data_IF_537869295532
#
_entry.id   IF_537869295532
#
_cell.length_a   1.000
_cell.length_b   1.000
_cell.length_c   1.000
_cell.angle_alpha   90.00
_cell.angle_beta   90.00
_cell.angle_gamma   90.00
#
_symmetry.space_group_name_H-M   'P 1'
#
loop_
_entity.id
_entity.type
_entity.pdbx_description
1 polymer ?
#
# COMPACT_ATOMS: atom_id res chain seq x y z
N UNK A 1 4.02 -9.16 -0.88
CA UNK A 1 2.94 -8.48 -1.15
C UNK A 1 2.08 -9.32 -2.31
N UNK A 2 1.03 -9.26 -2.49
CA UNK A 2 0.16 -9.68 -3.36
C UNK A 2 0.39 -8.31 -4.66
N UNK A 3 0.11 -8.41 -5.98
CA UNK A 3 0.36 -7.43 -6.59
C UNK A 3 -1.01 -6.65 -6.91
N UNK A 4 -1.16 -5.65 -7.09
CA UNK A 4 -2.30 -4.98 -7.09
C UNK A 4 -3.32 -5.79 -8.44
N UNK A 5 -4.42 -5.42 -8.15
CA UNK A 5 -5.31 -5.87 -9.59
C UNK A 5 -5.12 -5.44 -10.84
N UNK A 6 -4.77 -3.98 -11.06
CA UNK A 6 -4.12 -3.66 -12.28
C UNK A 6 -3.10 -4.26 -12.79
N UNK A 7 -2.57 -4.63 -12.09
CA UNK A 7 -0.49 -4.94 -12.06
C UNK A 7 -1.34 -7.11 -12.44
N UNK A 8 -2.43 -7.04 -12.13
CA UNK A 8 -3.11 -8.77 -12.14
C UNK A 8 -3.21 -8.90 -13.64
N UNK A 9 -4.31 -7.54 -14.03
CA UNK A 9 -4.94 -7.52 -15.45
C UNK A 9 -3.97 -7.42 -16.39
N UNK A 10 -2.65 -6.95 -16.11
CA UNK A 10 -1.83 -6.76 -17.21
C UNK A 10 -1.02 -7.75 -17.45
N UNK A 11 -0.43 -8.54 -16.03
CA UNK A 11 0.22 -10.01 -16.55
C UNK A 11 -0.73 -11.10 -16.47
N UNK A 12 -1.68 -11.00 -16.87
CA UNK A 12 -2.49 -12.44 -16.70
C UNK A 12 -4.13 -11.56 -17.22
N UNK A 13 -4.43 -11.32 -18.00
CA UNK A 13 -5.44 -10.62 -18.69
C UNK A 13 -7.07 -11.58 -18.86
N UNK A 14 -5.85 -13.20 -19.66
CA UNK A 14 -7.00 -14.24 -19.54
C UNK A 14 -7.70 -14.79 -18.35
N UNK A 15 -7.09 -14.27 -17.24
CA UNK A 15 -7.39 -14.70 -15.99
C UNK A 15 -8.17 -13.65 -14.91
N UNK A 16 -7.53 -12.62 -15.40
CA UNK A 16 -8.14 -10.95 -14.23
C UNK A 16 -8.99 -9.74 -15.78
N UNK A 17 -10.07 -9.78 -15.80
CA UNK A 17 -10.87 -9.42 -16.40
C UNK A 17 -10.64 -7.97 -16.37
N UNK A 18 -10.51 -7.25 -17.37
CA UNK A 18 -9.88 -5.63 -17.63
C UNK A 18 -11.19 -4.68 -17.05
N UNK A 19 -12.33 -5.56 -17.08
CA UNK A 19 -13.17 -4.32 -16.53
C UNK A 19 -13.58 -4.42 -15.15
N UNK A 20 -12.44 -5.43 -14.07
CA UNK A 20 -12.74 -5.32 -12.75
C UNK A 20 -12.41 -4.48 -12.01
N UNK A 21 -13.11 -3.89 -11.32
CA UNK A 21 -12.34 -2.61 -10.69
C UNK A 21 -12.36 -2.89 -9.23
N UNK A 22 -11.89 -2.20 -8.46
CA UNK A 22 -11.13 -2.51 -6.83
C UNK A 22 -12.34 -3.54 -6.19
N UNK A 23 -11.85 -4.25 -5.91
CA UNK A 23 -12.88 -5.59 -4.90
C UNK A 23 -13.40 -5.06 -4.05
N UNK A 24 -13.18 -3.93 -3.22
CA UNK A 24 -13.14 -3.28 -2.33
C UNK A 24 -14.12 -1.99 -2.26
N UNK A 25 -14.10 -1.23 -3.21
CA UNK A 25 -15.00 0.09 -3.68
C UNK A 25 -15.93 -0.13 -4.81
N UNK A 26 -15.34 -0.74 -6.19
CA UNK A 26 -16.12 -1.17 -7.12
C UNK A 26 -16.33 0.04 -7.67
N UNK A 27 -15.57 0.99 -7.91
CA UNK A 27 -15.61 2.58 -8.19
C UNK A 27 -14.58 2.77 -8.79
N UNK A 28 -13.45 2.56 -8.88
CA UNK A 28 -11.93 2.90 -9.48
C UNK A 28 -10.97 1.44 -9.75
N UNK A 29 -9.75 1.61 -10.73
CA UNK A 29 -8.94 0.53 -10.96
C UNK A 29 -8.30 0.21 -9.62
N UNK A 30 -7.91 -0.32 -8.88
CA UNK A 30 -7.28 -0.58 -8.02
C UNK A 30 -5.83 -0.66 -8.03
N UNK A 31 -5.24 -0.21 -8.26
CA UNK A 31 -3.68 0.73 -8.33
C UNK A 31 -2.98 0.87 -7.00
N UNK A 32 -1.60 1.09 -6.83
CA UNK A 32 -0.74 1.30 -5.53
C UNK A 32 -1.58 2.44 -5.19
N UNK A 33 -2.24 3.26 -6.05
CA UNK A 33 -2.36 4.62 -5.20
C UNK A 33 -3.99 4.89 -4.61
N UNK A 34 -4.48 3.83 -5.66
CA UNK A 34 -5.93 3.43 -5.22
C UNK A 34 -6.13 2.61 -3.78
N UNK A 35 -4.83 2.14 -3.41
CA UNK A 35 -4.66 1.09 -2.59
C UNK A 35 -4.99 1.87 -1.01
N UNK A 36 -4.12 2.26 -1.19
CA UNK A 36 -3.99 3.88 -0.03
C UNK A 36 -5.30 4.55 0.44
N UNK A 37 -5.96 5.00 -0.65
CA UNK A 37 -6.89 5.90 -0.44
C UNK A 37 -8.60 5.77 -1.37
N UNK A 38 -8.72 4.14 -1.03
CA UNK A 38 -10.10 3.30 -1.20
C UNK A 38 -10.81 3.84 -0.17
N UNK A 39 -12.15 4.55 -0.80
CA UNK A 39 -12.88 5.29 0.29
C UNK A 39 -13.80 3.84 1.41
N UNK A 40 -13.13 2.82 1.13
CA UNK A 40 -13.98 1.73 1.66
C UNK A 40 -15.07 1.86 2.54
N UNK A 41 -16.33 1.40 2.50
CA UNK A 41 -17.71 1.35 3.21
C UNK A 41 -17.80 -0.03 4.12
N UNK A 42 -16.53 -1.27 4.26
CA UNK A 42 -16.77 -1.36 5.69
C UNK A 42 -16.55 -0.62 6.84
N UNK A 43 -17.39 -0.53 7.81
CA UNK A 43 -16.88 0.57 8.70
C UNK A 43 -15.51 0.31 9.79
N UNK A 44 -14.84 -0.48 9.74
CA UNK A 44 -13.94 -1.01 10.81
C UNK A 44 -12.40 -1.10 10.03
N UNK A 45 -12.64 -1.09 8.40
CA UNK A 45 -11.79 -1.46 7.78
C UNK A 45 -11.03 -0.26 6.64
N UNK A 46 -11.21 1.09 6.73
CA UNK A 46 -10.97 2.05 6.22
C UNK A 46 -9.57 2.59 5.94
N UNK A 47 -9.04 2.32 4.40
CA UNK A 47 -7.90 2.74 4.00
C UNK A 47 -7.25 4.13 4.20
N UNK A 48 -8.13 4.75 3.32
CA UNK A 48 -8.31 6.32 3.21
C UNK A 48 -8.06 6.90 4.90
N UNK A 49 -8.95 6.62 5.77
CA UNK A 49 -8.74 7.26 6.85
C UNK A 49 -7.59 6.76 7.92
N UNK A 50 -7.04 5.37 7.71
CA UNK A 50 -6.09 4.74 8.03
C UNK A 50 -4.76 5.22 7.94
N UNK A 51 -4.65 5.53 6.24
CA UNK A 51 -3.56 6.54 5.77
C UNK A 51 -3.26 8.06 6.38
N UNK A 52 -4.91 8.30 6.24
CA UNK A 52 -4.39 9.58 6.94
C UNK A 52 -4.17 10.26 7.94
N UNK A 53 -4.30 8.87 9.29
CA UNK A 53 -4.24 9.28 10.11
C UNK A 53 -2.47 8.66 10.72
N UNK A 54 -1.93 7.56 9.62
CA UNK A 54 -0.74 7.66 10.01
C UNK A 54 0.59 8.55 9.08
N UNK A 55 0.16 9.14 8.41
CA UNK A 55 0.44 10.73 7.52
C UNK A 55 0.57 11.64 8.97
N UNK A 56 -0.41 11.91 9.73
CA UNK A 56 -0.53 12.71 10.74
C UNK A 56 0.46 12.52 11.33
N UNK A 57 0.18 10.76 12.35
CA UNK A 57 1.34 10.79 13.18
C UNK A 57 2.82 10.86 12.67
N UNK A 58 3.43 10.40 11.86
CA UNK A 58 4.67 10.37 10.79
C UNK A 58 4.98 11.81 10.80
N UNK A 59 4.31 12.90 10.24
CA UNK A 59 3.97 14.36 10.54
C UNK A 59 4.82 14.55 11.80
N UNK A 60 3.78 14.14 12.69
CA UNK A 60 3.78 14.99 13.90
C UNK A 60 5.01 14.63 14.91
N UNK A 61 5.45 12.98 14.46
CA UNK A 61 6.88 12.53 15.23
C UNK A 61 7.68 12.96 14.41
N UNK A 62 8.14 13.48 13.16
CA UNK A 62 8.89 14.06 12.25
C UNK A 62 9.06 15.54 13.38
N UNK A 63 8.34 16.06 13.03
CA UNK A 63 8.16 17.50 13.43
C UNK A 63 8.75 17.52 15.03
N UNK A 64 8.40 16.87 16.12
CA UNK A 64 8.52 16.76 17.61
C UNK A 64 9.99 16.01 17.90
N UNK A 65 10.56 15.48 16.66
CA UNK A 65 12.45 14.92 16.93
C UNK A 65 12.95 16.04 16.45
N UNK A 66 12.42 16.74 15.04
CA UNK A 66 13.69 17.69 15.07
C UNK A 66 13.50 18.62 15.96
N UNK A 67 12.49 19.50 16.21
CA UNK A 67 11.85 20.25 17.28
C UNK A 67 12.93 20.10 18.64
N UNK A 68 13.04 19.04 19.36
CA UNK A 68 14.12 18.40 20.43
C UNK A 68 15.62 18.62 20.07
N UNK A 69 15.96 18.07 18.46
CA UNK A 69 17.48 18.62 18.37
C UNK A 69 17.85 20.21 18.31
N UNK A 70 17.17 20.53 17.99
CA UNK A 70 17.37 22.14 18.05
C UNK A 70 16.09 22.93 18.04
N UNK A 71 15.84 24.11 19.14
CA UNK A 71 15.27 25.38 19.22
C UNK A 71 14.59 25.75 17.64
N UNK A 72 13.64 25.35 17.18
CA UNK A 72 13.43 26.37 16.24
C UNK A 72 12.04 27.17 15.84
N UNK A 73 11.90 28.46 15.08
CA UNK A 73 11.00 29.32 15.55
C UNK A 73 9.35 28.66 15.04
N UNK A 74 8.38 29.11 14.93
CA UNK A 74 7.68 29.26 14.89
C UNK A 74 6.90 29.36 12.76
N UNK A 75 8.02 29.98 11.96
CA UNK A 75 7.92 29.97 10.95
C UNK A 75 8.48 28.47 10.54
N UNK A 76 9.70 27.80 11.05
CA UNK A 76 9.58 26.60 10.76
C UNK A 76 8.51 25.73 11.05
N UNK A 77 8.05 25.41 11.55
CA UNK A 77 6.70 24.35 12.10
C UNK A 77 5.36 24.53 10.98
N UNK A 78 5.29 26.24 10.68
CA UNK A 78 4.10 26.56 9.79
C UNK A 78 4.87 25.62 8.55
N UNK A 79 5.92 26.28 8.33
CA UNK A 79 6.46 26.21 7.04
C UNK A 79 6.65 24.54 6.42
N UNK A 80 7.03 24.00 7.47
CA UNK A 80 6.70 22.24 7.38
C UNK A 80 5.47 21.36 7.44
N UNK A 81 4.55 22.00 8.15
CA UNK A 81 3.45 21.48 7.69
C UNK A 81 2.53 22.04 6.73
N UNK A 82 3.01 23.27 5.89
CA UNK A 82 2.63 23.25 4.54
C UNK A 82 3.30 22.28 3.67
N UNK A 83 4.04 21.52 3.84
CA UNK A 83 4.79 20.82 3.02
C UNK A 83 3.95 20.22 2.23
N UNK A 84 3.96 19.83 0.65
CA UNK A 84 2.66 18.73 -0.26
C UNK A 84 3.27 17.52 0.17
N UNK A 85 3.98 16.99 0.79
CA UNK A 85 4.19 15.92 1.57
C UNK A 85 3.23 14.89 2.72
N UNK A 86 2.85 16.42 3.20
CA UNK A 86 1.80 15.99 3.98
C UNK A 86 0.58 15.79 3.96
N UNK A 87 -0.04 16.57 2.40
CA UNK A 87 -1.17 16.60 2.14
C UNK A 87 -1.79 15.12 2.01
N UNK A 88 -2.82 15.32 2.58
CA UNK A 88 -2.83 13.19 2.85
C UNK A 88 -5.33 13.75 2.07
N UNK A 89 -5.53 14.67 2.15
CA UNK A 89 -7.16 14.83 1.83
C UNK A 89 -7.46 14.35 0.57
N UNK A 90 -6.16 15.05 -0.18
CA UNK A 90 -6.47 14.69 -1.21
C UNK A 90 -4.51 14.06 -1.89
N UNK A 91 -4.03 13.10 -1.75
CA UNK A 91 -2.73 12.63 -1.74
C UNK A 91 -2.26 13.11 -3.08
N UNK A 92 -1.31 14.04 -2.65
CA UNK A 92 -0.15 14.51 -3.85
C UNK A 92 0.82 13.23 -4.02
N UNK A 93 1.67 13.40 -4.89
CA UNK A 93 2.23 12.54 -5.60
C UNK A 93 3.44 12.41 -4.39
N UNK A 94 3.68 13.22 -4.24
CA UNK A 94 4.74 13.27 -2.86
C UNK A 94 4.38 12.58 -1.19
N UNK A 95 3.11 12.39 -1.20
CA UNK A 95 2.40 11.87 0.56
C UNK A 95 2.67 10.52 -0.43
N UNK A 96 1.98 10.33 -1.47
CA UNK A 96 1.81 8.63 -1.80
C UNK A 96 3.28 8.10 -2.21
N UNK A 97 4.69 8.47 -2.20
CA UNK A 97 5.84 8.25 -2.03
C UNK A 97 6.50 7.61 -1.16
N UNK A 98 5.79 8.66 0.18
CA UNK A 98 6.39 8.56 1.94
C UNK A 98 5.83 6.85 1.91
N UNK A 99 4.62 6.22 1.39
CA UNK A 99 3.67 4.80 1.26
C UNK A 99 4.83 3.74 0.68
N UNK A 100 6.19 4.00 -0.07
CA UNK A 100 6.61 3.59 -1.06
C UNK A 100 8.22 3.78 -0.09
N UNK A 101 8.22 4.22 1.22
CA UNK A 101 9.82 4.47 1.59
C UNK A 101 10.17 5.58 1.26
N UNK A 102 10.01 5.99 0.16
CA UNK A 102 10.62 7.04 -0.90
C UNK A 102 10.31 8.33 -0.21
N UNK A 103 11.49 9.27 0.22
CA UNK A 103 11.77 10.68 0.74
C UNK A 103 11.84 11.28 -0.06
N UNK A 104 10.71 12.75 0.03
CA UNK A 104 10.55 13.60 -1.07
C UNK A 104 10.92 14.41 -1.16
N UNK A 105 11.86 15.23 -2.09
CA UNK A 105 13.14 15.86 -2.32
C UNK A 105 12.62 17.34 -1.76
N UNK A 106 11.93 17.60 -1.88
CA UNK A 106 11.28 18.93 -0.66
C UNK A 106 11.55 19.29 0.58
N UNK A 107 11.07 17.91 0.64
CA UNK A 107 10.98 18.24 2.44
C UNK A 107 12.27 17.63 2.89
N UNK A 108 13.43 17.11 2.22
CA UNK A 108 14.52 17.08 2.59
C UNK A 108 15.50 18.47 2.36
N UNK A 109 15.18 18.72 1.26
CA UNK A 109 15.70 20.63 1.10
C UNK A 109 15.02 21.29 1.81
N UNK A 110 14.06 21.90 2.08
CA UNK A 110 13.72 21.62 2.96
C UNK A 110 14.42 21.86 4.68
N UNK A 111 14.79 20.44 5.20
CA UNK A 111 14.85 20.37 6.38
C UNK A 111 16.81 20.77 6.35
N UNK A 112 17.81 20.67 4.71
CA UNK A 112 18.55 20.96 4.87
C UNK A 112 19.28 22.39 5.50
N UNK A 113 18.14 23.24 5.20
CA UNK A 113 18.01 24.49 5.49
C UNK A 113 18.30 24.56 7.06
N UNK A 114 18.36 23.54 7.75
CA UNK A 114 18.65 23.89 9.17
C UNK A 114 19.71 22.48 9.77
N UNK A 115 19.67 21.24 9.14
CA UNK A 115 20.05 20.42 9.51
C UNK A 115 20.68 19.45 8.76
N UNK A 116 22.41 19.38 8.77
CA UNK A 116 22.60 18.47 8.37
C UNK A 116 21.83 17.09 8.18
N UNK A 117 22.40 16.55 6.68
CA UNK A 117 22.39 15.19 5.82
C UNK A 117 21.93 14.24 6.93
N UNK A 118 23.13 14.11 7.23
CA UNK A 118 23.62 12.44 8.22
C UNK A 118 22.44 12.95 9.61
N UNK A 119 21.87 13.69 10.40
CA UNK A 119 20.53 14.33 11.07
C UNK A 119 19.36 13.90 10.95
N UNK A 120 19.24 14.64 9.09
CA UNK A 120 18.17 14.30 8.21
C UNK A 120 17.22 12.90 8.33
N UNK A 121 18.29 12.03 8.24
CA UNK A 121 18.30 10.63 8.10
C UNK A 121 18.31 9.82 8.84
N UNK A 122 19.05 9.99 9.42
CA UNK A 122 19.01 9.08 11.06
C UNK A 122 17.70 9.52 11.85
N UNK A 123 17.27 10.78 11.98
CA UNK A 123 15.69 10.82 12.60
C UNK A 123 14.40 10.68 11.70
N UNK A 124 14.73 10.69 10.40
CA UNK A 124 13.37 10.29 9.40
C UNK A 124 13.38 9.01 9.44
N UNK A 125 14.34 7.94 8.82
CA UNK A 125 15.04 6.81 8.50
C UNK A 125 13.80 5.72 9.33
N UNK A 126 13.73 5.55 10.72
CA UNK A 126 12.95 5.12 11.85
C UNK A 126 11.16 5.71 11.86
N UNK A 127 11.39 6.90 11.70
CA UNK A 127 10.16 7.32 11.99
C UNK A 127 9.09 6.70 10.75
N UNK A 128 10.03 6.64 9.20
CA UNK A 128 9.21 6.22 7.66
C UNK A 128 9.18 4.76 7.80
N UNK A 129 9.93 4.19 8.49
CA UNK A 129 10.15 2.58 8.91
C UNK A 129 8.75 2.30 9.71
N UNK A 130 8.38 2.43 10.75
CA UNK A 130 7.37 2.44 11.81
C UNK A 130 6.19 2.60 10.71
N UNK A 131 6.25 4.11 9.93
CA UNK A 131 4.84 4.27 9.06
C UNK A 131 4.90 3.69 8.07
N UNK A 132 5.72 3.03 7.32
CA UNK A 132 5.70 1.61 6.30
C UNK A 132 5.19 0.07 7.05
N UNK A 133 5.43 0.00 8.56
CA UNK A 133 5.32 -1.12 9.23
C UNK A 133 3.22 -0.92 9.45
N UNK A 134 3.18 0.31 9.99
CA UNK A 134 1.77 0.52 9.98
C UNK A 134 0.67 0.53 8.92
N UNK A 135 1.05 0.72 7.76
CA UNK A 135 0.58 1.01 6.81
C UNK A 135 0.90 -0.17 6.22
N UNK A 136 1.39 -1.43 6.01
CA UNK A 136 1.05 -2.92 6.01
C UNK A 136 0.70 -3.46 7.04
N UNK A 137 0.61 -3.63 7.91
CA UNK A 137 -0.20 -4.45 8.91
C UNK A 137 -1.60 -3.77 8.78
N UNK A 138 -2.10 -2.82 8.56
CA UNK A 138 -3.84 -1.96 8.97
C UNK A 138 -3.90 -2.08 7.67
N UNK A 139 -3.53 -2.04 6.74
CA UNK A 139 -4.05 -1.57 5.23
C UNK A 139 -3.85 -3.01 4.17
N UNK A 140 -2.58 -3.36 3.77
CA UNK A 140 -1.90 -4.17 3.21
C UNK A 140 -2.52 -5.72 3.58
N UNK A 141 -2.26 -5.68 4.78
CA UNK A 141 -2.62 -7.30 5.42
C UNK A 141 -4.16 -7.58 5.00
N UNK A 142 -4.70 -6.96 5.65
CA UNK A 142 -6.08 -7.00 5.56
C UNK A 142 -6.84 -6.58 3.85
N UNK A 143 -6.50 -5.91 3.09
CA UNK A 143 -6.25 -6.09 1.45
C UNK A 143 -6.42 -7.37 0.60
N UNK A 144 -5.14 -7.66 1.18
CA UNK A 144 -4.77 -9.12 0.60
C UNK A 144 -6.01 -10.24 1.02
N UNK A 145 -6.27 -10.49 2.03
CA UNK A 145 -6.69 -11.68 2.99
C UNK A 145 -8.30 -10.84 2.42
N UNK A 146 -8.73 -10.05 1.92
CA UNK A 146 -10.22 -9.76 1.36
C UNK A 146 -10.19 -10.04 0.01
N UNK A 147 -9.29 -9.44 -1.10
CA UNK A 147 -8.58 -9.58 -2.17
C UNK A 147 -8.68 -11.17 -2.37
N UNK A 148 -8.20 -12.37 -1.77
CA UNK A 148 -8.11 -13.74 -2.16
C UNK A 148 -9.65 -14.07 -1.90
N UNK A 149 -10.25 -13.77 -0.97
CA UNK A 149 -11.72 -14.35 -0.84
C UNK A 149 -12.46 -13.77 -1.25
N UNK A 150 -12.12 -12.40 -2.55
CA UNK A 150 -12.88 -12.02 -3.99
C UNK A 150 -12.15 -12.63 -4.89
N UNK A 151 -10.90 -13.21 -4.99
CA UNK A 151 -10.19 -13.85 -6.20
C UNK A 151 -11.22 -14.94 -6.19
N UNK A 152 -11.55 -16.07 -4.76
CA UNK A 152 -12.43 -17.15 -4.95
C UNK A 152 -13.69 -17.21 -5.25
N UNK A 153 -14.67 -16.05 -5.21
CA UNK A 153 -15.78 -15.70 -5.85
C UNK A 153 -15.70 -15.28 -7.38
N UNK A 154 -14.68 -15.12 -7.50
CA UNK A 154 -14.22 -15.18 -9.30
C UNK A 154 -13.90 -16.62 -9.87
N UNK A 155 -14.34 -17.54 -8.85
CA UNK A 155 -13.86 -18.63 -9.34
C UNK A 155 -12.19 -19.23 -9.14
N UNK A 156 -11.29 -17.73 -9.34
CA UNK A 156 -9.79 -17.90 -9.48
C UNK A 156 -9.15 -18.91 -8.25
N UNK A 157 -8.29 -19.84 -8.48
CA UNK A 157 -7.83 -21.14 -7.99
C UNK A 157 -6.48 -20.76 -7.71
N UNK A 158 -5.41 -21.47 -6.75
CA UNK A 158 -4.42 -21.33 -6.95
C UNK A 158 -3.36 -21.85 -8.60
N UNK A 159 -4.59 -23.44 -8.55
CA UNK A 159 -4.34 -24.29 -9.81
C UNK A 159 -4.44 -22.97 -11.01
N UNK A 160 -5.77 -22.13 -10.72
CA UNK A 160 -5.76 -21.51 -12.18
C UNK A 160 -4.39 -20.35 -12.37
N UNK A 161 -4.23 -19.85 -11.05
CA UNK A 161 -2.73 -18.77 -11.14
C UNK A 161 -1.93 -19.71 -11.76
N UNK A 162 -1.46 -20.80 -11.79
CA UNK A 162 -0.44 -21.87 -12.19
C UNK A 162 -0.27 -21.82 -13.62
N UNK A 163 -1.38 -21.69 -14.31
CA UNK A 163 -1.20 -22.21 -15.42
C UNK A 163 -1.44 -20.98 -16.71
N UNK A 164 -0.07 -21.46 -17.54
CA UNK A 164 0.01 -19.85 -18.81
C UNK A 164 -1.20 -19.70 -19.58
N UNK A 165 -1.42 -18.72 -20.00
CA UNK A 165 -2.39 -18.59 -21.40
C UNK A 165 -2.81 -20.10 -22.54
N UNK A 166 -3.37 -20.46 -21.97
CA UNK A 166 -3.99 -21.76 -23.01
C UNK A 166 -4.49 -21.47 -23.79
N UNK A 167 -3.87 -21.90 -24.81
CA UNK A 167 -4.19 -21.21 -26.26
C UNK A 167 -5.46 -22.10 -26.95
N UNK A 168 -6.30 -22.85 -25.86
CA UNK A 168 -7.63 -23.66 -26.30
C UNK A 168 -8.77 -22.82 -25.02
N UNK A 169 -10.14 -22.84 -25.78
CA UNK A 169 -11.24 -22.04 -25.13
C UNK A 169 -11.84 -23.23 -24.00
N UNK A 170 -12.40 -22.60 -22.67
CA UNK A 170 -12.52 -23.54 -22.05
C UNK A 170 -13.64 -24.13 -21.99
N UNK A 171 -13.74 -25.87 -22.06
CA UNK A 171 -15.08 -26.69 -22.03
C UNK A 171 -15.35 -26.42 -21.03
N UNK A 172 -16.55 -26.08 -20.77
CA UNK A 172 -17.97 -25.84 -19.90
C UNK A 172 -18.09 -27.77 -19.45
N UNK A 173 -17.44 -27.81 -18.34
CA UNK A 173 -17.59 -28.88 -17.60
C UNK A 173 -17.77 -28.41 -16.37
N UNK A 174 -19.41 -28.77 -15.95
CA UNK A 174 -20.33 -28.16 -14.55
C UNK A 174 -19.44 -29.20 -13.52
N UNK A 175 -19.20 -28.79 -12.55
CA UNK A 175 -19.02 -29.56 -11.38
C UNK A 175 -19.48 -28.86 -10.30
N UNK A 176 -20.06 -29.81 -9.17
CA UNK A 176 -20.53 -29.06 -8.06
C UNK A 176 -19.87 -28.99 -6.78
N UNK A 177 -20.64 -28.00 -6.08
CA UNK A 177 -20.14 -27.51 -5.11
C UNK A 177 -19.72 -28.42 -3.99
N UNK A 178 -18.74 -28.70 -3.41
CA UNK A 178 -18.45 -29.17 -1.65
C UNK A 178 -18.01 -28.14 -1.40
N UNK A 179 -18.33 -27.13 -0.06
CA UNK A 179 -17.52 -26.11 0.45
C UNK A 179 -17.11 -27.22 1.49
N UNK A 180 -15.42 -27.28 1.37
CA UNK A 180 -14.73 -27.25 3.23
C UNK A 180 -13.89 -25.62 3.02
N UNK A 181 -14.31 -25.07 4.23
CA UNK A 181 -13.97 -24.06 4.83
C UNK A 181 -12.28 -24.71 5.68
N UNK A 182 -11.32 -24.55 5.09
CA UNK A 182 -9.92 -24.60 5.78
C UNK A 182 -9.55 -23.12 5.92
N UNK A 183 -9.39 -22.82 7.09
CA UNK A 183 -8.36 -21.34 7.92
C UNK A 183 -6.87 -21.62 7.23
N UNK A 184 -6.71 -20.68 6.57
CA UNK A 184 -5.26 -21.25 5.69
C UNK A 184 -4.51 -20.01 7.04
N UNK A 185 -3.03 -21.30 7.45
CA UNK A 185 -2.08 -20.73 7.55
C UNK A 185 -1.04 -20.09 6.99
N UNK A 186 -0.53 -18.90 7.03
CA UNK A 186 0.18 -18.61 6.31
C UNK A 186 1.55 -18.31 6.94
N UNK A 187 2.52 -19.37 6.27
CA UNK A 187 3.81 -18.95 6.96
C UNK A 187 4.81 -17.82 6.83
N UNK A 188 5.26 -17.63 7.94
CA UNK A 188 6.06 -16.29 8.25
C UNK A 188 7.52 -16.10 7.12
N UNK A 189 7.85 -17.47 6.38
CA UNK A 189 9.29 -17.28 5.99
C UNK A 189 9.01 -16.92 4.30
N UNK A 190 7.38 -16.82 3.75
CA UNK A 190 7.40 -16.58 2.49
C UNK A 190 7.35 -14.88 1.55
N UNK A 191 6.94 -14.22 2.58
CA UNK A 191 7.54 -12.74 2.35
C UNK A 191 8.43 -11.96 2.01
N UNK A 192 9.86 -12.68 2.71
CA UNK A 192 11.20 -12.16 2.08
C UNK A 192 12.02 -13.38 0.93
N UNK A 193 10.82 -14.02 0.47
CA UNK A 193 11.61 -14.36 -0.69
C UNK A 193 10.51 -14.18 -2.15
N UNK A 194 9.58 -13.63 -1.80
CA UNK A 194 8.57 -13.14 -2.46
C UNK A 194 9.03 -11.52 -2.78
N UNK A 195 9.62 -10.77 -1.88
CA UNK A 195 10.10 -9.30 -2.16
C UNK A 195 11.52 -9.24 -2.97
N UNK A 196 12.37 -10.25 -2.92
CA UNK A 196 13.63 -10.46 -3.83
C UNK A 196 13.02 -10.78 -5.28
N UNK A 197 11.76 -11.37 -5.50
CA UNK A 197 11.35 -11.67 -7.02
C UNK A 197 10.83 -10.48 -7.20
N UNK A 198 10.38 -9.20 -6.75
CA UNK A 198 9.15 -8.48 -7.74
C UNK A 198 10.17 -6.82 -7.36
N UNK A 199 11.58 -7.33 -6.89
CA UNK A 199 12.57 -5.79 -7.17
C UNK A 199 13.56 -6.18 -8.37
N UNK A 200 13.38 -7.14 -8.94
CA UNK A 200 13.98 -7.83 -9.81
C UNK A 200 13.52 -8.40 -11.23
N UNK A 201 12.62 -7.83 -12.09
CA UNK A 201 12.50 -8.55 -12.92
C UNK A 201 10.75 -8.25 -13.22
#
# INVERSE_FOLDING_TARGET
MLPTLTTLQQRKPYLYSLDWLCPQCNSAPEDLNHLWTCPYILPELNPCSTHRSEVVKFRDSCLSSFLSLKPLDSNFQVAFSALDCWNYETPSSSCLWLTRGLLPAHLTNFLKQYFPLSVIYKTISPLLNDFQIELYGEIWLCRNVLFHAWEESQGISAASKLRGPSSNPPSTAISSHIHNSSLASVSQDSWISWISSSIIR
#
